data_IF_873191466454
#
_entry.id   IF_873191466454
#
_cell.length_a   1.000
_cell.length_b   1.000
_cell.length_c   1.000
_cell.angle_alpha   90.00
_cell.angle_beta   90.00
_cell.angle_gamma   90.00
#
_symmetry.space_group_name_H-M   'P 1'
#
loop_
_entity.id
_entity.type
_entity.pdbx_description
1 polymer ?
#
# COMPACT_ATOMS: atom_id res chain seq x y z
N UNK A 1 -19.62 -26.17 8.93
CA UNK A 1 -19.14 -25.42 7.29
C UNK A 1 -20.31 -24.34 7.59
N UNK A 2 -19.35 -23.34 7.65
CA UNK A 2 -19.42 -22.02 7.35
C UNK A 2 -18.27 -21.05 6.41
N UNK A 3 -19.01 -21.32 4.84
CA UNK A 3 -18.42 -20.70 4.15
C UNK A 3 -18.62 -19.29 3.89
N UNK A 4 -18.70 -18.16 4.62
CA UNK A 4 -19.44 -17.38 3.63
C UNK A 4 -18.00 -16.63 3.34
N UNK A 5 -17.85 -16.49 1.80
CA UNK A 5 -17.14 -15.69 1.55
C UNK A 5 -17.95 -14.29 0.41
N UNK A 6 -17.29 -13.67 1.34
CA UNK A 6 -18.38 -12.17 1.15
C UNK A 6 -17.70 -11.69 -0.95
N UNK A 7 -18.42 -11.03 -1.23
CA UNK A 7 -18.30 -11.11 -2.77
C UNK A 7 -17.71 -9.72 -3.19
N UNK A 8 -16.69 -9.95 -3.94
CA UNK A 8 -15.77 -9.57 -4.98
C UNK A 8 -16.71 -7.74 -5.00
N UNK A 9 -16.60 -6.53 -4.63
CA UNK A 9 -17.11 -5.07 -4.88
C UNK A 9 -15.24 -4.67 -5.11
N UNK A 10 -14.81 -4.66 -6.26
CA UNK A 10 -14.44 -3.86 -6.80
C UNK A 10 -14.53 -2.61 -6.29
N UNK A 11 -13.76 -1.81 -4.74
CA UNK A 11 -13.57 -1.01 -4.59
C UNK A 11 -12.13 -0.40 -5.66
N UNK A 12 -12.34 0.80 -6.29
CA UNK A 12 -10.63 1.56 -7.30
C UNK A 12 -10.08 1.96 -5.58
N UNK A 13 -10.00 1.03 -4.68
CA UNK A 13 -8.27 1.37 -4.07
C UNK A 13 -7.57 1.25 -5.10
N UNK A 14 -7.53 2.67 -6.05
CA UNK A 14 -6.16 3.30 -6.12
C UNK A 14 -5.13 3.15 -5.35
N UNK A 15 -4.11 2.19 -5.82
CA UNK A 15 -3.10 1.43 -4.72
C UNK A 15 -2.11 3.10 -4.55
N UNK A 16 -3.03 3.62 -3.57
CA UNK A 16 -2.51 4.76 -2.80
C UNK A 16 -1.23 4.68 -1.90
N UNK A 17 -0.07 4.65 -2.40
CA UNK A 17 1.43 4.31 -1.54
C UNK A 17 1.48 2.80 -1.03
N UNK A 18 1.86 1.79 -2.05
CA UNK A 18 2.47 0.41 -2.26
C UNK A 18 3.71 1.37 -2.12
N UNK A 19 4.91 -0.04 -1.44
CA UNK A 19 6.07 1.19 -1.72
C UNK A 19 6.50 0.03 -2.77
N UNK A 20 6.73 0.29 -3.90
CA UNK A 20 7.84 -0.39 -5.19
C UNK A 20 8.66 -1.74 -4.21
N UNK A 21 9.27 -1.13 -3.50
CA UNK A 21 10.73 -2.27 -3.13
C UNK A 21 9.94 -3.42 -2.25
N UNK A 22 9.04 -2.82 -1.48
CA UNK A 22 8.54 -4.07 -0.60
C UNK A 22 7.23 -4.42 -0.20
N UNK A 23 5.74 -3.53 -1.20
CA UNK A 23 4.86 -3.75 -1.61
C UNK A 23 3.82 -3.23 -0.16
N UNK A 24 4.06 -2.77 0.80
CA UNK A 24 3.62 -2.90 1.95
C UNK A 24 2.93 -1.17 1.60
N UNK A 25 1.91 -1.18 2.24
CA UNK A 25 1.19 0.38 2.30
C UNK A 25 1.52 1.38 3.42
N UNK A 26 2.33 1.71 3.58
CA UNK A 26 3.24 2.20 4.40
C UNK A 26 4.54 3.01 3.37
N UNK A 27 3.87 3.37 2.52
CA UNK A 27 4.72 4.50 1.65
C UNK A 27 4.19 5.48 1.95
N UNK A 28 4.91 7.09 2.16
CA UNK A 28 4.58 7.75 2.76
C UNK A 28 5.39 9.06 1.93
N UNK A 29 4.42 10.41 1.71
CA UNK A 29 5.23 11.23 1.07
C UNK A 29 5.44 12.49 1.92
N UNK A 30 6.69 12.51 2.34
CA UNK A 30 7.27 13.39 3.46
C UNK A 30 8.07 14.59 2.74
N UNK A 31 8.28 15.79 2.79
CA UNK A 31 9.29 17.14 2.27
C UNK A 31 9.57 16.90 0.67
N UNK A 32 8.23 15.82 -0.27
CA UNK A 32 8.42 15.83 -1.51
C UNK A 32 9.39 14.58 -1.20
N UNK A 33 9.39 13.70 -0.72
CA UNK A 33 10.52 12.79 -1.43
C UNK A 33 9.39 11.33 -0.58
N UNK A 34 9.25 10.07 -1.32
CA UNK A 34 8.64 9.06 -0.93
C UNK A 34 9.38 7.78 -0.12
N UNK A 35 8.73 8.23 1.15
CA UNK A 35 9.99 7.15 2.09
C UNK A 35 8.83 5.73 2.58
N UNK A 36 9.63 4.75 2.71
CA UNK A 36 8.65 3.58 3.29
C UNK A 36 9.13 2.64 4.92
N UNK A 37 8.19 3.53 6.02
CA UNK A 37 8.63 2.72 7.10
C UNK A 37 8.48 1.26 7.58
N UNK A 38 8.56 0.78 6.48
CA UNK A 38 8.20 -1.03 6.29
C UNK A 38 9.83 -1.61 5.98
N UNK A 39 10.45 -0.73 5.00
CA UNK A 39 11.69 -1.36 4.45
C UNK A 39 13.05 -0.60 4.44
N UNK A 40 12.63 0.67 4.55
CA UNK A 40 13.32 1.81 4.66
C UNK A 40 13.61 2.60 3.04
N UNK A 41 13.13 2.37 2.37
CA UNK A 41 12.71 2.72 0.80
C UNK A 41 12.62 4.46 0.89
N UNK A 42 13.68 4.81 0.41
CA UNK A 42 13.23 6.43 0.44
C UNK A 42 13.93 6.72 -1.30
N UNK A 43 13.19 8.01 -1.69
CA UNK A 43 12.80 8.44 -3.26
C UNK A 43 12.33 9.63 -3.26
N UNK A 44 13.85 10.70 -3.80
CA UNK A 44 13.86 12.14 -3.55
C UNK A 44 13.79 11.91 -4.89
#
# INVERSE_FOLDING_TARGET
ASSEGEPESKAFFQYGHLCPECGQATLIYEEGCAKCYSCGYSEC
#
